data_IF_032856790765
#
_entry.id   IF_032856790765
#
_cell.length_a   1.000
_cell.length_b   1.000
_cell.length_c   1.000
_cell.angle_alpha   90.00
_cell.angle_beta   90.00
_cell.angle_gamma   90.00
#
_symmetry.space_group_name_H-M   'P 1'
#
loop_
_entity.id
_entity.type
_entity.pdbx_description
1 polymer ?
#
# COMPACT_ATOMS: atom_id res chain seq x y z
N UNK A 1 18.69 20.90 12.84
CA UNK A 1 18.17 19.70 11.84
C UNK A 1 18.77 20.07 10.80
N UNK A 2 19.37 19.73 9.85
CA UNK A 2 19.16 19.46 8.49
C UNK A 2 18.06 19.32 7.92
N UNK A 3 17.47 20.60 7.12
CA UNK A 3 15.99 19.92 6.78
C UNK A 3 15.94 19.50 5.24
N UNK A 4 15.68 17.92 5.93
CA UNK A 4 15.79 16.81 4.66
C UNK A 4 14.85 17.51 3.72
N UNK A 5 15.81 17.08 1.98
CA UNK A 5 15.30 17.56 1.05
C UNK A 5 14.18 16.68 0.70
N UNK A 6 13.40 16.31 0.22
CA UNK A 6 13.11 15.35 -0.53
C UNK A 6 13.26 15.13 -2.06
N UNK A 7 14.04 13.99 -2.32
CA UNK A 7 14.00 13.94 -3.19
C UNK A 7 13.31 13.33 -4.42
N UNK A 8 12.57 12.08 -4.03
CA UNK A 8 11.62 11.26 -4.98
C UNK A 8 10.74 10.68 -4.15
N UNK A 9 9.93 10.09 -4.22
CA UNK A 9 8.54 8.94 -3.85
C UNK A 9 8.83 7.31 -4.53
N UNK A 10 8.84 6.65 -3.97
CA UNK A 10 8.91 5.32 -4.13
C UNK A 10 7.63 4.77 -3.53
N UNK A 11 7.23 4.17 -4.60
CA UNK A 11 5.32 3.19 -4.05
C UNK A 11 5.57 2.26 -4.40
N UNK A 12 5.75 0.91 -3.16
CA UNK A 12 5.74 -0.17 -3.84
C UNK A 12 4.56 -1.23 -3.39
N UNK A 13 3.55 -1.35 -4.77
CA UNK A 13 2.45 -1.80 -4.30
C UNK A 13 1.32 -1.26 -3.96
N UNK A 14 1.30 -0.23 -4.09
CA UNK A 14 0.46 1.02 -3.01
C UNK A 14 -1.01 0.72 -3.36
N UNK A 15 -1.81 1.10 -2.67
CA UNK A 15 -3.23 0.97 -2.34
C UNK A 15 -3.74 2.11 -3.23
N UNK A 16 -2.94 3.39 -3.43
CA UNK A 16 -3.63 4.32 -4.45
C UNK A 16 -4.81 5.43 -3.91
N UNK A 17 -5.86 5.63 -4.71
CA UNK A 17 -6.94 6.27 -4.09
C UNK A 17 -8.23 5.89 -3.78
N UNK A 18 -8.20 4.94 -3.28
CA UNK A 18 -9.27 3.88 -3.01
C UNK A 18 -9.38 2.86 -2.38
N UNK A 19 -10.25 2.43 -1.59
CA UNK A 19 -10.33 1.10 -0.97
C UNK A 19 -10.13 0.10 -2.43
N UNK A 20 -9.33 -0.80 -1.69
CA UNK A 20 -8.77 -1.92 -2.25
C UNK A 20 -9.34 -3.12 -2.29
N UNK A 21 -10.16 -4.02 -2.99
CA UNK A 21 -10.90 -5.03 -3.26
C UNK A 21 -10.07 -5.88 -2.10
N UNK A 22 -10.85 -6.23 -1.11
CA UNK A 22 -10.48 -7.25 -0.01
C UNK A 22 -11.58 -8.59 -0.46
N UNK A 23 -11.56 -9.97 0.31
CA UNK A 23 -12.61 -10.47 0.19
C UNK A 23 -13.99 -9.81 0.86
N UNK A 24 -13.81 -8.82 1.69
CA UNK A 24 -14.87 -8.58 2.43
C UNK A 24 -15.37 -6.49 1.56
N UNK A 25 -16.69 -6.66 1.57
CA UNK A 25 -17.06 -5.43 1.53
C UNK A 25 -17.04 -4.16 2.59
N UNK A 26 -16.68 -2.99 1.97
CA UNK A 26 -16.63 -1.68 2.71
C UNK A 26 -17.04 -1.79 3.80
N UNK A 27 -18.37 -2.08 4.08
CA UNK A 27 -19.13 -2.38 5.17
C UNK A 27 -18.52 -3.44 6.18
N UNK A 28 -18.12 -4.49 5.76
CA UNK A 28 -18.16 -5.34 6.69
C UNK A 28 -16.49 -5.09 7.39
N UNK A 29 -15.58 -4.57 6.19
CA UNK A 29 -14.36 -3.69 7.00
C UNK A 29 -14.86 -2.82 8.17
N UNK A 30 -15.72 -1.86 8.09
CA UNK A 30 -15.95 -0.78 8.78
C UNK A 30 -16.54 -0.96 10.17
N UNK A 31 -17.12 -2.56 9.77
CA UNK A 31 -18.14 -2.76 11.38
C UNK A 31 -17.25 -3.95 11.98
N UNK A 32 -16.10 -4.14 11.19
CA UNK A 32 -14.84 -5.37 12.16
C UNK A 32 -13.60 -4.12 12.54
N UNK A 33 -13.39 -2.61 11.63
CA UNK A 33 -12.79 -2.07 12.71
C UNK A 33 -13.64 -1.12 13.98
N UNK A 34 -15.22 -1.00 14.26
CA UNK A 34 -15.07 -1.33 14.73
C UNK A 34 -15.31 -1.40 16.23
N UNK A 35 -16.04 -2.95 16.00
CA UNK A 35 -15.91 -4.23 16.57
C UNK A 35 -14.45 -4.22 17.57
N UNK A 36 -13.21 -4.26 16.45
CA UNK A 36 -11.50 -4.26 17.16
C UNK A 36 -10.66 -2.95 17.54
N UNK A 37 -11.72 -1.80 17.16
CA UNK A 37 -11.75 -0.78 18.62
C UNK A 37 -12.18 -0.29 19.79
N UNK A 38 -13.66 -0.87 19.32
CA UNK A 38 -14.84 -0.51 20.56
C UNK A 38 -14.52 -1.11 22.01
N UNK A 39 -13.62 -2.79 22.31
CA UNK A 39 -13.45 -3.30 23.85
C UNK A 39 -12.48 -4.26 23.43
N UNK A 40 -11.60 -4.55 24.16
CA UNK A 40 -10.76 -5.82 23.93
C UNK A 40 -11.25 -6.95 23.96
N UNK A 41 -12.23 -7.19 24.51
CA UNK A 41 -13.06 -8.58 24.68
C UNK A 41 -14.02 -8.55 22.76
N UNK A 42 -13.94 -7.35 22.52
CA UNK A 42 -14.56 -8.02 21.22
C UNK A 42 -13.69 -7.85 20.03
N UNK A 43 -12.55 -7.34 20.26
CA UNK A 43 -11.46 -6.97 19.30
C UNK A 43 -11.12 -8.83 19.24
N UNK A 44 -10.59 -9.46 20.71
CA UNK A 44 -10.06 -10.80 20.60
C UNK A 44 -11.20 -11.99 20.38
N UNK A 45 -12.77 -11.57 20.40
CA UNK A 45 -13.81 -12.19 19.88
C UNK A 45 -13.31 -12.37 18.53
N UNK A 46 -13.07 -11.26 17.32
CA UNK A 46 -13.55 -10.95 16.22
C UNK A 46 -12.38 -11.97 15.70
N UNK A 47 -10.65 -11.52 15.96
CA UNK A 47 -9.45 -12.05 15.50
C UNK A 47 -9.89 -13.39 15.81
N UNK A 48 -10.20 -14.13 16.52
CA UNK A 48 -10.43 -15.52 16.79
C UNK A 48 -11.55 -16.22 15.66
N UNK A 49 -12.32 -15.83 15.65
CA UNK A 49 -13.67 -15.85 14.55
C UNK A 49 -12.86 -15.86 13.05
N UNK A 50 -11.78 -15.19 12.46
CA UNK A 50 -11.01 -14.35 11.43
C UNK A 50 -9.69 -15.42 11.17
N UNK A 51 -9.54 -15.73 12.07
CA UNK A 51 -7.79 -15.95 12.07
C UNK A 51 -7.76 -17.44 11.59
N UNK A 52 -8.65 -18.48 10.91
CA UNK A 52 -8.22 -19.28 10.37
C UNK A 52 -8.64 -18.69 8.50
N UNK A 53 -9.35 -18.12 8.44
CA UNK A 53 -9.76 -17.70 7.30
C UNK A 53 -8.45 -16.82 6.85
N UNK A 54 -7.56 -15.63 7.87
CA UNK A 54 -6.72 -15.13 7.47
C UNK A 54 -5.46 -15.83 7.34
N UNK A 55 -5.40 -17.59 7.76
CA UNK A 55 -4.49 -18.14 7.49
C UNK A 55 -3.98 -18.92 5.91
N UNK A 56 -5.79 -18.80 5.61
CA UNK A 56 -5.84 -19.47 4.36
C UNK A 56 -5.45 -18.04 3.10
N UNK A 57 -5.45 -16.83 3.92
CA UNK A 57 -5.06 -15.55 2.74
C UNK A 57 -3.77 -15.31 2.71
N UNK A 58 -2.89 -16.27 3.33
CA UNK A 58 -1.39 -16.15 3.50
C UNK A 58 -0.75 -15.35 4.61
N UNK A 59 -1.86 -15.07 5.41
CA UNK A 59 -0.92 -14.04 6.90
C UNK A 59 -0.24 -15.23 7.45
N UNK A 60 1.09 -15.06 7.84
CA UNK A 60 1.84 -15.82 9.02
C UNK A 60 1.42 -16.38 10.18
N UNK A 61 1.18 -17.53 10.43
CA UNK A 61 0.33 -17.90 12.15
C UNK A 61 1.54 -16.92 12.91
N UNK A 62 2.32 -16.57 13.00
CA UNK A 62 3.09 -16.11 13.90
C UNK A 62 2.41 -14.39 14.29
N UNK A 63 1.35 -13.69 13.07
CA UNK A 63 1.03 -12.48 13.51
C UNK A 63 0.33 -12.04 14.65
N UNK A 64 0.62 -11.27 15.37
CA UNK A 64 -0.11 -11.00 16.69
C UNK A 64 -1.55 -10.45 16.48
N UNK A 65 -2.64 -10.94 17.15
CA UNK A 65 -3.94 -10.64 17.47
C UNK A 65 -4.23 -9.06 17.08
N UNK A 66 -3.47 -8.45 17.87
CA UNK A 66 -3.20 -6.82 17.82
C UNK A 66 -2.94 -6.30 16.43
N UNK A 67 -2.17 -6.69 15.88
CA UNK A 67 -1.72 -6.14 14.58
C UNK A 67 -2.66 -6.73 13.43
N UNK A 68 -3.47 -7.88 13.63
CA UNK A 68 -4.80 -8.35 13.11
C UNK A 68 -5.86 -7.35 12.87
N UNK A 69 -6.03 -6.79 14.27
CA UNK A 69 -7.08 -5.60 14.58
C UNK A 69 -6.32 -4.41 13.69
N UNK A 70 -5.16 -3.82 14.01
CA UNK A 70 -4.60 -2.78 13.59
C UNK A 70 -4.77 -2.41 12.11
N UNK A 71 -5.01 -3.45 11.31
CA UNK A 71 -5.00 -3.64 9.81
C UNK A 71 -6.06 -3.25 9.34
N UNK A 72 -6.74 -3.92 9.84
CA UNK A 72 -8.56 -3.91 9.72
C UNK A 72 -8.94 -2.29 10.04
N UNK A 73 -8.48 -1.52 11.33
CA UNK A 73 -8.53 0.05 11.41
C UNK A 73 -7.67 0.76 10.63
N UNK A 74 -6.67 0.48 10.15
CA UNK A 74 -6.35 0.55 8.90
C UNK A 74 -6.41 1.41 7.41
N UNK A 75 -7.63 0.25 7.55
CA UNK A 75 -8.08 0.34 6.54
C UNK A 75 -9.80 1.06 6.61
N UNK A 76 -9.82 1.33 7.49
CA UNK A 76 -11.28 2.10 7.57
C UNK A 76 -10.80 3.97 7.48
N UNK A 77 -9.25 3.48 8.27
CA UNK A 77 -9.43 5.36 8.54
C UNK A 77 -8.60 5.77 7.81
N UNK A 78 -8.06 5.67 6.53
CA UNK A 78 -7.64 5.76 4.90
C UNK A 78 -8.61 6.90 4.74
N UNK A 79 -8.14 8.48 4.55
CA UNK A 79 -9.04 9.58 3.80
C UNK A 79 -8.65 9.67 2.14
N UNK A 80 -8.97 9.32 1.59
CA UNK A 80 -8.37 8.88 0.03
C UNK A 80 -8.64 10.56 -0.67
N UNK A 81 -9.24 11.09 -0.08
CA UNK A 81 -9.30 12.39 -0.39
C UNK A 81 -8.19 13.37 0.02
N UNK A 82 -7.25 12.99 0.76
CA UNK A 82 -6.34 13.45 1.45
C UNK A 82 -5.39 13.14 1.14
N UNK A 83 -5.38 11.59 0.67
CA UNK A 83 -4.23 11.29 0.10
C UNK A 83 -4.28 11.57 -1.53
N UNK A 84 -5.10 12.06 -2.11
CA UNK A 84 -5.26 12.60 -3.22
C UNK A 84 -4.74 13.48 -3.46
N UNK A 85 -5.39 14.90 -2.52
CA UNK A 85 -5.32 16.06 -2.75
C UNK A 85 -3.38 15.94 -2.09
N UNK A 86 -2.75 15.06 -1.51
CA UNK A 86 -1.53 15.32 -1.27
C UNK A 86 -0.81 15.12 -2.56
N UNK A 87 -1.53 13.62 -2.72
CA UNK A 87 -0.34 13.57 -4.63
C UNK A 87 -0.17 14.55 -5.24
N UNK A 88 -1.36 14.69 -5.67
CA UNK A 88 -1.95 16.31 -6.80
C UNK A 88 -0.53 17.19 -6.27
N UNK A 89 -0.13 17.32 -5.06
CA UNK A 89 0.35 18.76 -4.57
C UNK A 89 1.85 17.98 -5.00
N UNK A 90 2.15 16.75 -4.34
CA UNK A 90 3.82 16.48 -5.12
C UNK A 90 3.82 16.31 -6.73
N UNK A 91 2.81 16.33 -7.57
CA UNK A 91 2.72 16.08 -8.85
C UNK A 91 2.83 17.40 -9.30
N UNK A 92 2.11 18.69 -8.59
CA UNK A 92 2.42 20.14 -8.78
C UNK A 92 3.64 20.87 -9.03
N UNK A 93 4.24 20.16 -8.01
CA UNK A 93 5.58 20.11 -7.77
C UNK A 93 6.90 19.38 -8.75
N UNK A 94 6.58 18.92 -9.31
CA UNK A 94 7.14 17.52 -10.42
C UNK A 94 8.00 16.79 -9.23
N UNK A 95 8.06 16.62 -8.53
CA UNK A 95 8.54 15.26 -7.63
C UNK A 95 8.50 14.00 -8.62
N UNK A 96 9.43 13.73 -8.26
CA UNK A 96 9.74 12.04 -9.21
C UNK A 96 9.19 11.26 -8.09
N UNK A 97 8.55 10.12 -8.68
CA UNK A 97 8.32 8.56 -8.59
C UNK A 97 8.77 7.84 -9.57
N UNK A 98 8.75 6.70 -8.44
CA UNK A 98 9.22 5.06 -8.86
C UNK A 98 7.96 4.46 -8.36
N UNK A 99 7.77 3.71 -9.01
CA UNK A 99 6.34 2.80 -8.91
C UNK A 99 6.74 1.23 -9.09
N UNK A 100 6.61 0.46 -8.38
CA UNK A 100 6.97 -1.28 -8.47
C UNK A 100 5.37 -1.83 -7.72
N UNK A 101 4.64 -2.49 -8.71
CA UNK A 101 3.68 -3.36 -8.36
C UNK A 101 3.55 -4.90 -9.02
N UNK A 102 2.97 -6.15 -8.30
CA UNK A 102 3.06 -7.32 -8.95
C UNK A 102 1.31 -6.96 -9.16
N UNK A 103 1.68 -8.06 -11.08
CA UNK A 103 0.15 -8.23 -11.19
C UNK A 103 -0.81 -9.10 -10.84
N UNK A 104 -0.02 -10.36 -9.85
CA UNK A 104 -0.67 -11.46 -9.52
C UNK A 104 -1.08 -11.00 -8.02
N UNK A 105 -1.34 -9.36 -7.34
CA UNK A 105 -1.55 -9.38 -5.99
C UNK A 105 -3.11 -9.39 -6.25
N UNK A 106 -3.79 -10.27 -5.24
CA UNK A 106 -5.54 -10.39 -5.39
C UNK A 106 -6.10 -9.29 -4.24
N UNK A 107 -5.44 -8.09 -3.81
CA UNK A 107 -5.43 -7.31 -2.88
C UNK A 107 -5.42 -6.33 -3.63
N UNK A 108 -4.64 -5.38 -4.13
CA UNK A 108 -4.12 -4.10 -4.74
C UNK A 108 -4.01 -5.13 -6.92
N UNK A 109 -5.41 -5.06 -6.90
CA UNK A 109 -5.69 -5.56 -8.29
C UNK A 109 -4.99 -4.19 -9.13
N UNK A 110 -4.90 -4.47 -10.47
CA UNK A 110 -4.39 -3.74 -11.35
C UNK A 110 -5.03 -2.65 -11.84
N UNK A 111 -6.29 -2.22 -11.84
CA UNK A 111 -7.10 -0.71 -12.35
C UNK A 111 -6.66 0.20 -10.84
N UNK A 112 -6.29 -0.07 -10.56
CA UNK A 112 -5.90 0.49 -9.12
C UNK A 112 -4.66 1.10 -9.11
N UNK A 113 -3.57 0.33 -9.50
CA UNK A 113 -2.31 0.73 -10.07
C UNK A 113 -2.14 1.60 -11.79
N UNK A 114 -2.97 1.24 -12.40
CA UNK A 114 -3.14 1.91 -13.40
C UNK A 114 -4.14 3.38 -13.59
N UNK A 115 -4.81 4.15 -12.16
CA UNK A 115 -5.37 4.66 -11.82
C UNK A 115 -3.83 5.73 -11.40
N UNK A 116 -3.62 5.20 -10.17
CA UNK A 116 -2.01 5.74 -9.72
C UNK A 116 -0.93 6.32 -10.50
N UNK A 117 -0.71 5.17 -11.65
CA UNK A 117 0.16 5.34 -13.08
C UNK A 117 -0.35 6.82 -14.40
N UNK A 118 -1.28 6.61 -13.82
CA UNK A 118 -2.03 7.69 -15.16
C UNK A 118 -2.06 9.29 -13.95
N UNK A 119 -2.09 9.29 -13.08
CA UNK A 119 -2.00 10.57 -12.12
C UNK A 119 -0.65 10.89 -11.90
N UNK A 120 0.28 9.72 -11.43
CA UNK A 120 1.70 10.55 -11.15
C UNK A 120 2.47 10.36 -12.15
N UNK A 121 2.43 9.61 -13.52
CA UNK A 121 3.25 9.60 -14.47
C UNK A 121 4.75 9.51 -14.00
N UNK A 122 5.11 7.75 -13.58
CA UNK A 122 6.05 7.75 -12.53
C UNK A 122 7.36 7.71 -13.96
N UNK A 123 8.45 8.13 -13.36
CA UNK A 123 10.08 7.79 -14.02
C UNK A 123 10.22 6.45 -14.29
N UNK A 124 9.41 5.94 -13.32
CA UNK A 124 9.77 4.74 -13.46
C UNK A 124 8.67 3.50 -13.39
N UNK A 125 8.27 2.92 -13.74
CA UNK A 125 7.22 2.08 -13.59
C UNK A 125 7.05 0.59 -13.48
N UNK A 126 7.82 -0.45 -12.60
CA UNK A 126 8.40 -1.68 -12.18
C UNK A 126 7.40 -2.68 -12.30
N UNK A 127 6.59 -2.89 -13.40
CA UNK A 127 5.08 -3.89 -13.24
C UNK A 127 5.96 -5.41 -13.16
N UNK A 128 5.24 -6.51 -12.15
CA UNK A 128 6.55 -7.62 -12.43
C UNK A 128 4.69 -8.06 -12.11
N UNK A 129 5.09 -9.74 -13.18
CA UNK A 129 4.17 -10.79 -13.22
C UNK A 129 3.79 -11.14 -11.90
N UNK A 130 4.76 -11.68 -11.09
CA UNK A 130 4.22 -12.01 -10.17
C UNK A 130 5.24 -11.81 -8.41
N UNK A 131 4.44 -11.85 -7.80
CA UNK A 131 4.91 -11.02 -6.46
C UNK A 131 4.12 -11.00 -5.34
N UNK A 132 2.58 -11.03 -5.30
CA UNK A 132 1.81 -10.90 -4.51
C UNK A 132 1.75 -9.61 -4.04
N UNK A 133 1.27 -9.83 -2.55
CA UNK A 133 0.40 -8.28 -1.83
C UNK A 133 1.87 -7.60 -1.44
N UNK A 134 2.88 -8.65 -0.88
CA UNK A 134 4.35 -7.58 -0.05
C UNK A 134 5.41 -8.12 -0.97
N UNK A 135 5.40 -6.91 -2.25
CA UNK A 135 5.73 -7.79 -3.49
C UNK A 135 8.06 -6.97 -2.77
N UNK A 136 8.29 -6.56 -1.91
CA UNK A 136 9.41 -6.56 -1.10
C UNK A 136 10.25 -7.51 -0.29
N UNK A 137 8.99 -8.70 -0.46
CA UNK A 137 9.43 -10.03 0.16
C UNK A 137 10.06 -10.61 -1.01
N UNK A 138 9.58 -10.90 -1.92
CA UNK A 138 8.96 -11.69 -2.77
C UNK A 138 10.45 -11.27 -4.33
N UNK A 139 10.52 -10.29 -4.44
CA UNK A 139 11.25 -9.27 -5.69
C UNK A 139 11.88 -8.11 -5.19
N UNK A 140 12.72 -8.44 -3.97
CA UNK A 140 13.61 -7.74 -3.16
C UNK A 140 14.81 -6.92 -3.76
N UNK A 141 15.33 -8.02 -4.64
CA UNK A 141 16.59 -8.09 -5.55
C UNK A 141 16.22 -6.57 -6.83
N UNK A 142 15.29 -7.24 -7.59
CA UNK A 142 14.46 -6.54 -8.91
C UNK A 142 14.18 -5.14 -8.57
N UNK A 143 13.59 -4.86 -7.33
CA UNK A 143 12.78 -3.54 -6.54
C UNK A 143 14.22 -2.83 -6.71
N UNK A 144 15.71 -3.49 -6.03
CA UNK A 144 16.42 -2.60 -5.38
C UNK A 144 17.36 -2.51 -6.20
N UNK A 145 17.47 -2.74 -7.45
CA UNK A 145 18.27 -2.66 -8.77
C UNK A 145 17.36 -1.67 -9.45
N UNK A 146 16.16 -1.55 -9.61
CA UNK A 146 15.37 -0.33 -10.27
C UNK A 146 15.51 0.44 -9.32
N UNK A 147 15.56 0.53 -8.12
CA UNK A 147 15.46 1.74 -7.42
C UNK A 147 17.08 2.24 -7.08
N UNK A 148 18.08 1.27 -7.38
CA UNK A 148 19.33 1.92 -7.60
C UNK A 148 19.81 2.78 -8.92
N UNK A 149 18.96 2.17 -10.33
CA UNK A 149 19.22 3.25 -11.79
C UNK A 149 17.91 4.26 -11.45
N UNK A 150 17.10 4.12 -10.69
CA UNK A 150 16.35 5.71 -10.69
C UNK A 150 16.64 6.43 -9.87
N UNK A 151 17.86 6.48 -8.73
CA UNK A 151 18.36 7.14 -7.90
C UNK A 151 19.52 7.45 -8.59
N UNK A 152 20.61 6.76 -9.17
CA UNK A 152 21.53 7.48 -9.88
C UNK A 152 21.29 8.13 -11.65
N UNK A 153 20.19 7.93 -11.92
CA UNK A 153 19.57 8.69 -13.10
C UNK A 153 19.79 10.38 -12.17
N UNK A 154 20.21 11.27 -13.21
CA UNK A 154 20.58 12.78 -12.64
C UNK A 154 18.80 13.10 -12.98
N UNK A 155 18.29 13.94 -12.05
CA UNK A 155 17.33 14.35 -12.05
C UNK A 155 16.91 15.82 -13.36
N UNK A 156 16.41 16.14 -13.63
CA UNK A 156 16.25 17.77 -14.86
C UNK A 156 16.33 18.73 -13.44
N UNK A 157 17.53 19.38 -13.21
CA UNK A 157 17.39 20.34 -12.03
C UNK A 157 15.75 21.24 -11.94
N UNK A 158 15.80 21.20 -10.64
CA UNK A 158 14.13 21.85 -10.65
C UNK A 158 14.93 23.45 -10.40
N UNK A 159 13.95 24.24 -11.36
CA UNK A 159 14.34 25.86 -11.04
C UNK A 159 13.13 26.44 -10.32
#
# INVERSE_FOLDING_TARGET
MADGVLHGVALLNSAGFRPHSTHWSHDQVVAMAKMSAGSPVGRQKLIRLLRPFLLKTGVPPSILDDEIAYSFQRTVLSDYAIIRANVQELVKRQMPFFIANAADDPIIKRDICDELVAVVSPQVHLQLETGGHNIQKSRAHEIATALQDWIATPQPSRL
#
